data_IF_720483003768
#
_entry.id   IF_720483003768
#
_cell.length_a   1.000
_cell.length_b   1.000
_cell.length_c   1.000
_cell.angle_alpha   90.00
_cell.angle_beta   90.00
_cell.angle_gamma   90.00
#
_symmetry.space_group_name_H-M   'P 1'
#
loop_
_entity.id
_entity.type
_entity.pdbx_description
1 polymer ?
#
# COMPACT_ATOMS: atom_id res chain seq x y z
N UNK A 1 -4.68 -3.16 -26.28
CA UNK A 1 -4.92 -4.08 -25.17
C UNK A 1 -4.42 -3.06 -23.42
N UNK A 2 -5.82 -2.90 -22.97
CA UNK A 2 -5.53 -1.99 -21.83
C UNK A 2 -4.81 -2.56 -21.30
N UNK A 3 -3.32 -1.87 -20.31
CA UNK A 3 -3.11 -2.06 -18.96
C UNK A 3 -3.77 -1.80 -17.74
N UNK A 4 -3.16 -3.28 -17.05
CA UNK A 4 -4.29 -3.59 -15.86
C UNK A 4 -3.55 -1.76 -14.98
N UNK A 5 -4.39 -1.49 -14.17
CA UNK A 5 -3.79 -0.42 -12.80
C UNK A 5 -2.84 -0.92 -12.13
N UNK A 6 -2.13 0.10 -11.31
CA UNK A 6 -1.58 0.01 -10.60
C UNK A 6 -1.53 0.63 -9.35
N UNK A 7 -1.85 -0.09 -8.60
CA UNK A 7 -1.82 0.69 -7.28
C UNK A 7 -0.80 0.33 -5.86
N UNK A 8 -0.49 1.39 -5.24
CA UNK A 8 0.41 1.45 -3.88
C UNK A 8 -0.71 1.64 -2.59
N UNK A 9 -0.51 0.34 -1.74
CA UNK A 9 -1.13 1.15 -0.48
C UNK A 9 0.08 1.21 0.76
N UNK A 10 0.09 1.87 1.91
CA UNK A 10 1.06 1.89 2.90
C UNK A 10 0.82 1.41 3.82
N UNK A 11 1.79 0.98 4.87
CA UNK A 11 1.49 -0.10 5.27
C UNK A 11 0.40 -0.16 6.56
N UNK A 12 -0.06 1.22 6.70
CA UNK A 12 -0.95 0.96 7.62
C UNK A 12 -2.18 0.78 7.35
N UNK A 13 -2.60 0.83 5.82
CA UNK A 13 -3.57 0.24 5.42
C UNK A 13 -3.51 -0.73 4.86
N UNK A 14 -2.84 -1.44 4.71
CA UNK A 14 -2.27 -2.91 4.55
C UNK A 14 -2.87 -3.60 6.12
N UNK A 15 -1.84 -3.34 6.64
CA UNK A 15 -2.07 -3.85 8.47
C UNK A 15 -3.94 -3.75 8.74
N UNK A 16 -4.32 -2.99 8.54
CA UNK A 16 -6.06 -2.59 8.66
C UNK A 16 -6.40 -3.26 8.36
N UNK A 17 -6.79 -3.64 6.45
CA UNK A 17 -6.74 -4.65 5.88
C UNK A 17 -6.92 -6.18 6.75
N UNK A 18 -5.93 -6.00 6.99
CA UNK A 18 -5.67 -7.88 8.20
C UNK A 18 -6.50 -7.85 8.97
N UNK A 19 -6.39 -6.87 9.97
CA UNK A 19 -6.57 -6.83 11.38
C UNK A 19 -8.05 -6.77 11.37
N UNK A 20 -8.72 -5.89 10.40
CA UNK A 20 -10.35 -5.46 10.89
C UNK A 20 -10.68 -6.29 9.72
N UNK A 21 -12.05 -7.24 9.52
CA UNK A 21 -12.06 -7.85 8.47
C UNK A 21 -13.56 -6.51 7.44
N UNK A 22 -13.51 -6.72 6.97
CA UNK A 22 -14.44 -5.67 5.76
C UNK A 22 -14.63 -4.45 6.41
N UNK A 23 -13.46 -3.69 7.20
CA UNK A 23 -12.72 -2.76 6.97
C UNK A 23 -12.80 -1.78 5.55
N UNK A 24 -13.37 -0.69 5.29
CA UNK A 24 -12.56 0.16 3.68
C UNK A 24 -11.44 -0.64 3.52
N UNK A 25 -10.58 -0.64 4.41
CA UNK A 25 -9.16 -0.89 4.13
C UNK A 25 -8.82 -2.49 3.11
N UNK A 26 -9.67 -3.10 3.89
CA UNK A 26 -9.93 -4.50 3.86
C UNK A 26 -10.90 -4.90 2.17
N UNK A 27 -12.03 -3.77 1.90
CA UNK A 27 -12.64 -4.01 0.78
C UNK A 27 -11.95 -3.00 -0.48
N UNK A 28 -10.72 -1.84 0.39
CA UNK A 28 -10.27 -1.33 -1.04
C UNK A 28 -8.90 -2.58 -1.35
N UNK A 29 -8.32 -2.98 -0.84
CA UNK A 29 -7.44 -4.06 -0.93
C UNK A 29 -7.84 -4.86 -1.39
N UNK A 30 -9.08 -5.57 -1.34
CA UNK A 30 -9.39 -7.20 -2.20
C UNK A 30 -10.01 -6.16 -3.85
N UNK A 31 -10.83 -4.83 -4.00
CA UNK A 31 -11.14 -4.50 -5.05
C UNK A 31 -9.97 -3.96 -6.10
N UNK A 32 -8.70 -3.71 -5.17
CA UNK A 32 -7.45 -3.23 -6.62
C UNK A 32 -7.09 -4.34 -6.49
N UNK A 33 -6.84 -5.25 -5.89
CA UNK A 33 -6.32 -6.91 -6.11
C UNK A 33 -7.24 -7.49 -7.79
N UNK A 34 -8.35 -6.89 -7.54
CA UNK A 34 -9.18 -7.69 -8.73
C UNK A 34 -9.05 -6.56 -10.02
N UNK A 35 -9.37 -5.02 -9.85
CA UNK A 35 -8.71 -4.25 -10.92
C UNK A 35 -7.41 -4.07 -11.62
N UNK A 36 -6.57 -4.98 -10.94
CA UNK A 36 -4.91 -4.73 -11.22
C UNK A 36 -3.97 -5.22 -10.53
N UNK A 37 -2.97 -4.53 -10.15
CA UNK A 37 -1.69 -5.13 -9.39
C UNK A 37 -1.27 -4.33 -8.17
N UNK A 38 -1.21 -5.18 -7.54
CA UNK A 38 -0.49 -4.14 -6.15
C UNK A 38 1.38 -4.11 -6.21
N UNK A 39 1.96 -3.12 -6.11
CA UNK A 39 2.82 -2.48 -5.81
C UNK A 39 3.57 -3.05 -4.84
N UNK A 40 5.01 -3.70 -5.03
CA UNK A 40 6.11 -3.81 -3.66
C UNK A 40 7.27 -2.63 -4.01
N UNK A 41 7.99 -2.14 -3.43
CA UNK A 41 9.53 -2.55 -3.47
C UNK A 41 10.24 -2.98 -2.50
N UNK A 42 11.61 -3.41 -2.49
CA UNK A 42 11.85 -3.22 -1.34
C UNK A 42 12.37 -2.67 0.19
N UNK A 43 12.00 -1.86 0.31
CA UNK A 43 12.00 -0.68 1.01
C UNK A 43 10.35 -0.90 1.81
N UNK A 44 9.15 -0.91 1.00
CA UNK A 44 8.09 -1.04 1.48
C UNK A 44 8.11 -2.36 2.20
N UNK A 45 8.31 -3.50 1.12
CA UNK A 45 8.56 -4.67 1.72
C UNK A 45 8.44 -5.06 3.25
N UNK A 46 10.13 -4.36 3.27
CA UNK A 46 10.97 -4.09 4.70
C UNK A 46 9.80 -4.06 5.80
N UNK A 47 9.65 -2.85 5.61
CA UNK A 47 8.73 -2.27 6.36
C UNK A 47 7.36 -3.11 7.02
N UNK A 48 6.66 -3.32 5.37
CA UNK A 48 5.26 -4.45 6.04
C UNK A 48 5.48 -5.44 6.90
N UNK A 49 6.87 -6.10 6.23
CA UNK A 49 6.98 -7.32 7.60
C UNK A 49 7.70 -6.90 8.98
N UNK A 50 8.13 -5.58 9.12
CA UNK A 50 8.97 -5.70 10.19
C UNK A 50 7.44 -4.86 10.87
N UNK A 51 6.37 -4.13 10.88
CA UNK A 51 5.35 -3.65 10.76
C UNK A 51 4.42 -4.94 11.66
N UNK A 52 3.86 -5.89 10.75
CA UNK A 52 2.86 -7.21 10.80
C UNK A 52 3.75 -7.95 11.80
N UNK A 53 5.18 -8.30 11.96
CA UNK A 53 5.56 -8.89 12.93
C UNK A 53 5.43 -8.37 14.43
N UNK A 54 4.80 -7.21 14.84
CA UNK A 54 4.50 -7.00 16.25
C UNK A 54 3.95 -7.53 16.97
N UNK A 55 4.29 -8.16 18.14
CA UNK A 55 3.70 -8.71 18.92
C UNK A 55 1.98 -8.35 19.13
N UNK A 56 2.05 -6.87 19.51
CA UNK A 56 0.79 -6.20 19.72
C UNK A 56 -0.63 -6.68 19.05
N UNK A 57 0.16 -7.18 17.53
CA UNK A 57 -1.28 -7.65 16.96
C UNK A 57 -1.63 -9.12 16.91
N UNK A 58 -0.85 -9.39 18.01
CA UNK A 58 -1.24 -11.14 18.03
C UNK A 58 -2.70 -11.63 18.92
N UNK A 59 -3.36 -10.14 19.55
CA UNK A 59 -4.38 -10.23 19.96
C UNK A 59 -5.74 -9.88 18.93
N UNK A 60 -5.68 -9.83 17.44
CA UNK A 60 -6.05 -9.45 16.61
C UNK A 60 -6.65 -10.61 15.17
N UNK A 61 -4.93 -11.49 15.24
CA UNK A 61 -4.47 -12.04 14.19
C UNK A 61 -3.70 -12.42 14.48
N UNK A 62 -3.25 -13.82 14.47
CA UNK A 62 -2.14 -15.02 14.77
C UNK A 62 -0.99 -14.33 13.98
N UNK A 63 -0.02 -14.68 14.48
CA UNK A 63 1.25 -14.16 13.64
C UNK A 63 1.68 -15.03 13.03
N UNK A 64 1.10 -16.15 12.88
CA UNK A 64 1.27 -17.03 11.38
C UNK A 64 0.19 -16.61 10.14
N UNK A 65 -0.65 -16.30 10.56
CA UNK A 65 -1.61 -15.76 9.61
C UNK A 65 -1.31 -14.54 9.31
N UNK A 66 -0.51 -13.97 9.77
CA UNK A 66 -0.39 -12.12 9.44
C UNK A 66 0.73 -12.65 8.54
N UNK A 67 1.79 -13.65 9.10
CA UNK A 67 3.04 -14.16 8.29
C UNK A 67 2.73 -15.01 6.81
N UNK A 68 1.59 -15.62 6.52
CA UNK A 68 1.27 -16.32 5.60
C UNK A 68 0.76 -15.23 4.44
N UNK A 69 -0.42 -13.80 5.04
CA UNK A 69 -0.64 -12.77 4.17
C UNK A 69 0.62 -12.07 3.49
N UNK A 70 1.34 -11.62 4.23
CA UNK A 70 2.51 -11.02 3.95
C UNK A 70 3.56 -11.89 2.75
N UNK A 71 3.60 -13.20 2.77
CA UNK A 71 3.87 -14.26 1.96
C UNK A 71 3.42 -14.00 0.74
N UNK A 72 1.87 -14.33 0.81
CA UNK A 72 1.17 -14.46 -0.20
C UNK A 72 0.65 -12.80 -1.30
N UNK A 73 0.95 -11.84 -0.42
CA UNK A 73 1.37 -10.62 -1.27
C UNK A 73 2.69 -10.26 -1.82
N UNK A 74 3.38 -10.90 -1.30
CA UNK A 74 4.72 -10.54 -1.73
C UNK A 74 5.25 -11.85 -3.27
N UNK A 75 4.44 -13.34 -2.98
CA UNK A 75 4.02 -13.52 -4.22
C UNK A 75 3.38 -13.15 -5.69
N UNK A 76 2.37 -12.30 -4.92
CA UNK A 76 1.45 -11.54 -6.13
C UNK A 76 2.11 -10.19 -6.32
N UNK A 77 2.30 -9.63 -5.69
CA UNK A 77 2.45 -8.16 -6.02
C UNK A 77 3.64 -8.52 -6.85
N UNK A 78 3.55 -6.70 -7.93
CA UNK A 78 4.88 -6.51 -8.86
C UNK A 78 5.82 -5.76 -8.03
N UNK A 79 6.99 -6.42 -7.99
CA UNK A 79 8.18 -5.79 -7.47
C UNK A 79 8.75 -4.20 -8.43
N UNK A 80 8.75 -2.96 -7.48
CA UNK A 80 9.51 -2.33 -8.48
C UNK A 80 10.50 -1.98 -8.02
N UNK A 81 11.91 -1.77 -8.99
CA UNK A 81 13.29 -1.17 -8.68
C UNK A 81 13.19 0.04 -8.56
N UNK A 82 13.52 0.37 -7.10
CA UNK A 82 13.48 1.80 -7.39
C UNK A 82 14.63 2.96 -7.69
N UNK A 83 14.48 3.10 -8.92
CA UNK A 83 15.68 4.46 -9.16
C UNK A 83 15.29 6.19 -9.46
N UNK A 84 14.64 6.86 -8.82
CA UNK A 84 14.68 7.74 -8.65
C UNK A 84 14.16 8.12 -6.80
N UNK A 85 14.90 8.74 -6.42
CA UNK A 85 14.95 9.62 -4.80
C UNK A 85 14.12 10.64 -4.91
N UNK A 86 13.18 10.63 -4.29
CA UNK A 86 12.44 11.83 -3.95
C UNK A 86 12.22 12.14 -2.38
N UNK A 87 12.20 13.19 -2.42
CA UNK A 87 12.06 14.08 -0.60
C UNK A 87 10.98 15.21 -0.90
N UNK A 88 9.49 14.47 -0.22
CA UNK A 88 8.42 15.61 -0.70
C UNK A 88 7.53 14.97 0.78
N UNK A 89 7.58 14.38 0.78
CA UNK A 89 6.65 13.80 2.68
C UNK A 89 7.15 14.72 3.40
N UNK A 90 6.26 15.41 4.31
CA UNK A 90 6.77 16.06 5.61
C UNK A 90 7.88 14.86 6.79
N UNK A 91 6.91 13.59 6.56
CA UNK A 91 8.07 12.59 7.02
C UNK A 91 8.80 11.69 5.91
N UNK A 92 9.93 11.90 5.97
CA UNK A 92 10.88 11.63 5.13
C UNK A 92 10.72 9.82 5.38
N UNK A 93 10.32 9.21 6.11
CA UNK A 93 9.87 7.93 6.15
C UNK A 93 9.35 7.42 4.98
N UNK A 94 7.90 8.28 5.01
CA UNK A 94 6.78 8.11 3.80
C UNK A 94 7.25 7.96 2.35
N UNK A 95 8.18 8.79 2.01
CA UNK A 95 8.91 9.01 0.56
C UNK A 95 8.89 7.90 0.18
N UNK A 96 9.64 6.58 0.51
CA UNK A 96 9.44 5.00 -0.37
C UNK A 96 8.27 5.14 -0.70
N UNK A 97 7.06 5.59 -0.72
CA UNK A 97 5.08 5.24 -1.46
C UNK A 97 5.16 5.89 -2.60
N UNK A 98 5.80 7.16 -2.03
CA UNK A 98 6.01 7.95 -3.58
C UNK A 98 7.09 7.50 -4.34
N UNK A 99 8.31 7.36 -4.20
CA UNK A 99 8.98 6.75 -4.83
C UNK A 99 8.50 5.22 -5.45
N UNK A 100 7.93 4.64 -5.08
CA UNK A 100 7.22 3.12 -5.42
C UNK A 100 6.35 3.50 -6.23
N UNK A 101 5.54 4.42 -6.18
CA UNK A 101 4.55 5.18 -7.05
C UNK A 101 4.91 5.30 -8.29
N UNK A 102 5.88 6.62 -8.27
CA UNK A 102 6.72 6.93 -9.33
C UNK A 102 7.13 5.97 -10.20
N UNK A 103 7.74 5.36 -9.97
CA UNK A 103 9.04 4.13 -10.54
C UNK A 103 8.25 2.98 -11.02
N UNK A 104 6.92 3.02 -10.41
CA UNK A 104 6.08 1.41 -10.52
C UNK A 104 5.04 2.23 -11.70
N UNK A 105 4.83 3.51 -11.89
CA UNK A 105 3.55 4.15 -12.46
C UNK A 105 1.91 3.71 -12.29
N UNK A 106 2.11 3.69 -10.92
CA UNK A 106 0.78 3.35 -9.96
C UNK A 106 0.08 4.68 -10.68
N UNK A 107 -1.45 4.39 -10.73
CA UNK A 107 -2.72 4.84 -10.85
C UNK A 107 -3.08 5.98 -9.42
N UNK A 108 -2.80 5.39 -8.27
CA UNK A 108 -2.96 5.60 -7.19
C UNK A 108 -2.32 5.10 -5.79
N UNK A 109 -2.24 6.11 -4.61
CA UNK A 109 -2.04 5.62 -3.54
C UNK A 109 -2.80 5.51 -2.59
N UNK A 110 -3.13 4.48 -2.15
CA UNK A 110 -4.13 4.11 -0.87
C UNK A 110 -3.00 4.77 0.57
N UNK A 111 -3.56 5.53 1.20
CA UNK A 111 -3.17 5.78 2.35
C UNK A 111 -4.23 6.70 3.68
N UNK A 112 -3.66 6.47 4.77
CA UNK A 112 -4.68 7.02 5.93
C UNK A 112 -3.80 8.42 6.41
N UNK A 113 -2.87 7.96 6.26
CA UNK A 113 -1.81 9.43 6.67
C UNK A 113 -1.81 10.79 6.10
N UNK A 114 -2.50 11.99 6.74
CA UNK A 114 -2.38 13.20 6.34
C UNK A 114 -0.99 13.97 5.69
N UNK A 115 -0.28 13.53 5.80
CA UNK A 115 1.16 14.23 5.21
C UNK A 115 1.16 13.50 3.61
N UNK A 116 0.99 12.26 3.57
CA UNK A 116 1.04 11.65 2.11
C UNK A 116 -0.39 12.39 1.15
N UNK A 117 -1.22 12.67 2.42
CA UNK A 117 -2.91 12.57 1.36
C UNK A 117 -2.98 14.40 0.90
N UNK A 118 -1.45 15.45 1.48
CA UNK A 118 -1.94 16.76 1.75
C UNK A 118 -1.03 16.87 0.24
N UNK A 119 -0.79 15.75 -0.34
CA UNK A 119 0.31 15.97 -1.59
C UNK A 119 -0.62 15.30 -2.77
N UNK A 120 -1.28 15.04 -2.56
CA UNK A 120 -2.70 14.86 -3.65
C UNK A 120 -3.17 15.93 -4.49
N UNK A 121 -3.10 15.93 -5.80
CA UNK A 121 -2.05 14.65 -6.78
C UNK A 121 -0.73 14.82 -6.55
N UNK A 122 0.16 13.85 -7.03
CA UNK A 122 1.54 14.09 -6.57
C UNK A 122 1.76 13.55 -8.11
N UNK A 123 2.33 13.97 -9.18
CA UNK A 123 2.71 13.81 -10.82
C UNK A 123 1.47 12.98 -11.20
N UNK A 124 0.42 13.45 -10.93
CA UNK A 124 -0.78 12.70 -11.49
C UNK A 124 -1.21 11.89 -10.80
N UNK A 125 -0.45 11.45 -9.68
CA UNK A 125 -0.96 10.02 -9.02
C UNK A 125 -2.11 10.61 -7.92
N UNK A 126 -2.81 9.68 -7.70
CA UNK A 126 -4.18 10.11 -7.12
C UNK A 126 -3.44 9.76 -5.86
N UNK A 127 -3.84 10.39 -4.31
CA UNK A 127 -3.57 10.24 -3.28
C UNK A 127 -4.79 9.64 -2.61
N UNK A 128 -5.23 8.67 -2.03
CA UNK A 128 -6.68 8.48 -1.65
C UNK A 128 -7.04 7.87 -0.59
N UNK A 129 -7.78 7.81 0.66
CA UNK A 129 -8.13 7.50 1.76
C UNK A 129 -8.76 5.75 1.20
N UNK A 130 -8.79 5.02 1.89
CA UNK A 130 -9.62 3.40 1.51
C UNK A 130 -11.19 3.63 0.73
N UNK A 131 -11.71 4.64 1.69
CA UNK A 131 -12.94 5.06 1.30
C UNK A 131 -13.53 5.79 -0.01
N UNK A 132 -12.38 6.84 -0.52
CA UNK A 132 -12.10 7.86 -1.36
C UNK A 132 -11.93 6.91 -2.66
N UNK A 133 -11.17 5.53 -2.00
CA UNK A 133 -10.95 4.74 -3.58
C UNK A 133 -11.97 3.96 -4.17
N UNK A 134 -12.81 3.43 -2.61
CA UNK A 134 -13.71 2.51 -3.37
C UNK A 134 -14.91 3.01 -4.14
N UNK A 135 -15.34 4.64 -4.33
CA UNK A 135 -16.15 5.32 -4.79
C UNK A 135 -15.28 5.55 -5.95
N UNK A 136 -14.16 5.57 -6.52
CA UNK A 136 -13.24 6.29 -7.50
C UNK A 136 -13.16 4.89 -8.40
N UNK A 137 -12.82 4.11 -7.83
CA UNK A 137 -12.63 2.79 -9.13
C UNK A 137 -13.22 1.91 -8.91
#
# INVERSE_FOLDING_TARGET
MKSKDRFVFDTSVLVSAVLIENSHSAQAFRKARQAGEILLSLPTAEELNAVMGREKFNRYVTAEDRERFVAALIQAARLIEIAEHIAACRDPKDDKFLELAVCGHAACIVTGDEDLLALHPFREIRILTAAQFLTSF
#
